data_IF_013938852827
#
_entry.id   IF_013938852827
#
_cell.length_a   1.000
_cell.length_b   1.000
_cell.length_c   1.000
_cell.angle_alpha   90.00
_cell.angle_beta   90.00
_cell.angle_gamma   90.00
#
_symmetry.space_group_name_H-M   'P 1'
#
loop_
_entity.id
_entity.type
_entity.pdbx_description
1 polymer ?
#
# COMPACT_ATOMS: atom_id res chain seq x y z
N UNK A 1 9.66 43.32 34.61
CA UNK A 1 10.02 42.65 33.73
C UNK A 1 10.17 41.01 33.51
N UNK A 2 9.44 40.54 35.08
CA UNK A 2 8.98 38.64 35.09
C UNK A 2 7.64 38.58 33.93
N UNK A 3 6.67 39.99 34.07
CA UNK A 3 5.55 39.05 33.01
C UNK A 3 5.97 39.20 31.70
N UNK A 4 7.03 39.62 31.03
CA UNK A 4 7.74 39.48 29.92
C UNK A 4 8.37 38.45 30.07
N UNK A 5 9.29 37.88 30.58
CA UNK A 5 9.04 36.20 31.16
C UNK A 5 8.57 35.28 30.94
N UNK A 6 7.11 35.44 31.55
CA UNK A 6 6.37 35.00 31.52
C UNK A 6 5.60 34.55 30.17
N UNK A 7 5.58 35.49 29.55
CA UNK A 7 5.22 35.32 28.72
C UNK A 7 6.10 34.63 27.24
N UNK A 8 7.50 35.00 27.39
CA UNK A 8 8.18 35.01 26.89
C UNK A 8 8.01 33.00 26.72
N UNK A 9 8.55 32.71 28.33
CA UNK A 9 8.14 31.38 28.73
C UNK A 9 7.02 30.76 27.64
N UNK A 10 6.21 31.03 27.57
CA UNK A 10 4.65 30.17 27.39
C UNK A 10 4.66 29.95 25.51
N UNK A 11 5.40 31.34 25.04
CA UNK A 11 5.71 31.22 23.38
C UNK A 11 7.08 30.26 23.45
N UNK A 12 7.26 29.71 24.06
CA UNK A 12 8.47 28.88 23.86
C UNK A 12 7.67 27.66 24.11
N UNK A 13 7.14 27.07 24.98
CA UNK A 13 6.45 26.08 25.20
C UNK A 13 5.51 25.53 23.85
N UNK A 14 4.70 26.71 23.73
CA UNK A 14 3.85 26.52 22.33
C UNK A 14 4.31 26.25 20.95
N UNK A 15 5.59 26.67 20.80
CA UNK A 15 6.69 26.17 19.58
C UNK A 15 7.26 25.20 19.84
N UNK A 16 7.64 24.41 21.03
CA UNK A 16 7.43 23.09 21.42
C UNK A 16 6.51 22.11 21.55
N UNK A 17 5.03 22.57 21.44
CA UNK A 17 4.33 21.71 20.62
C UNK A 17 4.00 21.91 19.69
N UNK A 18 4.40 22.81 18.89
CA UNK A 18 4.14 23.11 17.51
C UNK A 18 5.09 22.22 16.90
N UNK A 19 5.85 21.90 17.15
CA UNK A 19 7.51 21.35 16.42
C UNK A 19 7.24 19.52 16.41
N UNK A 20 6.30 19.11 17.48
CA UNK A 20 6.15 17.28 17.68
C UNK A 20 5.24 17.44 16.77
N UNK A 21 4.50 18.02 15.68
CA UNK A 21 3.73 17.70 14.77
C UNK A 21 4.31 17.05 13.21
N UNK A 22 6.01 16.84 13.26
CA UNK A 22 5.91 16.20 12.00
C UNK A 22 6.93 15.10 12.45
N UNK A 23 6.69 14.85 13.44
CA UNK A 23 8.22 13.32 13.49
C UNK A 23 7.27 12.13 13.49
N UNK A 24 8.03 11.77 12.60
CA UNK A 24 8.45 10.12 12.08
C UNK A 24 7.40 9.40 11.69
N UNK A 25 5.95 9.74 10.80
CA UNK A 25 5.84 8.89 9.72
C UNK A 25 6.63 7.73 8.52
N UNK A 26 7.57 7.45 8.94
CA UNK A 26 7.93 6.12 7.92
C UNK A 26 7.12 6.34 6.95
N UNK A 27 6.24 7.15 5.96
CA UNK A 27 5.61 6.24 4.79
C UNK A 27 6.42 5.14 4.17
N UNK A 28 5.90 4.17 4.90
CA UNK A 28 6.15 2.83 4.28
C UNK A 28 5.64 2.38 2.68
N UNK A 29 5.94 2.63 1.63
CA UNK A 29 5.85 2.43 0.66
C UNK A 29 6.02 0.89 -0.09
N UNK A 30 5.19 0.28 -0.37
CA UNK A 30 5.47 -1.11 -0.31
C UNK A 30 4.97 -1.14 -2.24
N UNK A 31 5.98 -1.65 -2.90
CA UNK A 31 6.15 -1.83 -4.14
C UNK A 31 5.19 -3.40 -4.09
N UNK A 32 4.05 -3.14 -5.41
CA UNK A 32 3.27 -4.03 -5.64
C UNK A 32 3.73 -4.60 -7.01
N UNK A 33 4.54 -5.74 -7.35
CA UNK A 33 4.24 -6.62 -9.21
C UNK A 33 4.07 -7.38 -9.04
N UNK A 34 3.24 -7.37 -9.54
CA UNK A 34 2.21 -8.73 -10.43
C UNK A 34 2.32 -9.28 -11.95
N UNK A 35 2.53 -10.67 -12.17
CA UNK A 35 3.02 -11.20 -13.23
C UNK A 35 1.95 -11.94 -13.69
N UNK A 36 1.31 -11.87 -14.82
CA UNK A 36 0.29 -12.94 -15.50
C UNK A 36 1.02 -14.04 -15.95
N UNK A 37 0.55 -15.43 -15.48
CA UNK A 37 0.89 -16.64 -16.02
C UNK A 37 -0.35 -17.11 -16.21
N UNK A 38 -1.80 -16.74 -16.40
CA UNK A 38 -2.81 -17.51 -16.91
C UNK A 38 -2.65 -17.80 -17.77
N UNK A 39 -2.06 -16.75 -19.46
CA UNK A 39 -2.13 -16.69 -20.31
C UNK A 39 -3.34 -16.29 -20.53
N UNK A 40 -3.94 -14.80 -20.58
CA UNK A 40 -4.81 -14.31 -21.04
C UNK A 40 -5.12 -12.79 -20.86
N UNK A 41 -5.11 -12.15 -21.89
CA UNK A 41 -5.57 -10.81 -21.26
C UNK A 41 -6.43 -10.25 -19.82
N UNK A 42 -6.02 -9.70 -19.11
CA UNK A 42 -7.08 -9.90 -17.93
C UNK A 42 -6.93 -8.05 -17.51
N UNK A 43 -8.03 -7.28 -16.94
CA UNK A 43 -7.83 -5.92 -16.81
C UNK A 43 -8.25 -5.98 -15.09
N UNK A 44 -6.91 -5.91 -14.65
CA UNK A 44 -6.79 -5.27 -12.92
C UNK A 44 -7.37 -3.62 -12.91
N UNK A 45 -7.86 -3.84 -11.71
CA UNK A 45 -8.66 -2.36 -11.56
C UNK A 45 -7.60 -2.24 -9.91
N UNK A 46 -7.64 -1.41 -10.07
CA UNK A 46 -6.42 -1.07 -8.36
C UNK A 46 -7.26 0.34 -7.77
N UNK A 47 -7.19 -0.30 -6.56
CA UNK A 47 -8.33 0.59 -5.34
C UNK A 47 -8.08 0.02 -4.10
N UNK A 48 -7.55 1.37 -3.14
CA UNK A 48 -7.07 1.11 -1.92
C UNK A 48 -7.88 1.68 -0.92
N UNK A 49 -9.23 1.26 -0.35
CA UNK A 49 -9.64 2.34 0.69
C UNK A 49 -10.59 3.92 -0.14
N UNK A 50 -10.04 4.81 -0.19
CA UNK A 50 -10.62 5.71 -0.75
C UNK A 50 -9.72 6.48 -1.83
N UNK A 51 -8.46 5.67 -2.43
CA UNK A 51 -7.83 5.86 -3.06
C UNK A 51 -8.04 4.84 -4.24
N UNK A 52 -8.09 5.23 -5.89
CA UNK A 52 -8.95 4.37 -6.60
C UNK A 52 -7.91 4.92 -8.18
N UNK A 53 -6.83 4.04 -8.51
CA UNK A 53 -5.86 3.95 -9.32
C UNK A 53 -6.21 3.48 -10.98
N UNK A 54 -7.82 3.20 -10.87
CA UNK A 54 -8.61 2.99 -11.81
C UNK A 54 -8.07 1.44 -12.21
N UNK A 55 -8.39 1.30 -13.65
CA UNK A 55 -8.28 -0.02 -14.68
C UNK A 55 -7.07 -0.18 -15.73
N UNK A 56 -6.28 -1.31 -15.17
CA UNK A 56 -5.41 -1.18 -16.42
C UNK A 56 -5.46 -2.40 -17.03
N UNK A 57 -4.70 -2.73 -18.35
CA UNK A 57 -4.99 -3.78 -18.96
C UNK A 57 -3.66 -4.73 -18.81
N UNK A 58 -3.73 -6.01 -18.85
CA UNK A 58 -2.31 -7.03 -18.40
C UNK A 58 -2.69 -7.79 -19.77
N UNK A 59 -1.16 -7.76 -20.76
CA UNK A 59 -1.84 -8.46 -21.55
C UNK A 59 -0.61 -9.85 -21.16
N UNK A 60 -0.92 -10.96 -21.86
CA UNK A 60 -0.82 -11.85 -22.42
C UNK A 60 -1.72 -13.45 -22.66
N UNK A 61 -1.74 -14.04 -23.92
CA UNK A 61 -2.50 -15.12 -24.55
C UNK A 61 -3.06 -16.40 -23.83
N UNK A 62 -4.98 -16.28 -23.90
CA UNK A 62 -5.65 -17.61 -23.61
C UNK A 62 -5.87 -18.22 -22.50
N UNK A 63 -6.88 -18.16 -21.81
CA UNK A 63 -7.18 -18.08 -20.43
C UNK A 63 -8.29 -18.33 -19.81
N UNK A 64 -9.49 -19.06 -19.55
CA UNK A 64 -11.12 -18.46 -19.23
C UNK A 64 -11.26 -18.86 -17.74
N UNK A 65 -10.96 -17.74 -16.45
CA UNK A 65 -12.29 -18.06 -15.64
C UNK A 65 -13.49 -17.69 -15.88
N UNK A 66 -14.42 -18.36 -15.78
CA UNK A 66 -15.71 -18.06 -15.96
C UNK A 66 -16.19 -16.37 -16.46
N UNK A 67 -17.31 -16.58 -16.48
CA UNK A 67 -17.68 -14.87 -16.52
C UNK A 67 -17.66 -14.37 -15.09
N UNK A 68 -17.30 -14.68 -14.48
CA UNK A 68 -16.92 -14.40 -13.14
C UNK A 68 -15.86 -13.51 -12.80
N UNK A 69 -16.36 -12.23 -11.85
CA UNK A 69 -15.34 -11.31 -11.24
C UNK A 69 -14.58 -11.70 -9.89
N UNK A 70 -13.42 -11.93 -9.65
CA UNK A 70 -12.35 -12.29 -8.62
C UNK A 70 -12.27 -11.11 -7.63
N UNK A 71 -11.82 -10.78 -6.59
CA UNK A 71 -11.47 -9.78 -5.82
C UNK A 71 -10.46 -10.63 -5.20
N UNK A 72 -8.98 -10.20 -4.80
CA UNK A 72 -8.23 -10.73 -3.42
C UNK A 72 -7.19 -9.47 -2.75
N UNK A 73 -7.12 -9.22 -1.82
CA UNK A 73 -6.19 -8.03 -1.23
C UNK A 73 -4.56 -8.47 -1.58
N UNK A 74 -4.22 -7.77 -2.47
CA UNK A 74 -2.95 -7.54 -2.92
C UNK A 74 -1.88 -7.43 -2.31
N UNK A 75 -2.48 -6.45 -1.03
CA UNK A 75 -1.72 -5.98 0.36
C UNK A 75 -2.38 -5.68 1.48
N UNK A 76 -2.28 -6.63 2.52
CA UNK A 76 -2.90 -6.49 3.77
C UNK A 76 -2.03 -6.00 5.10
N UNK A 77 -1.89 -4.55 5.40
CA UNK A 77 -0.37 -4.48 6.20
C UNK A 77 -0.59 -5.09 7.39
N UNK A 78 -1.30 -5.67 8.40
CA UNK A 78 -0.70 -6.83 9.34
C UNK A 78 -0.69 -7.87 8.75
N UNK A 79 -1.00 -8.35 7.77
CA UNK A 79 -0.31 -10.08 7.11
C UNK A 79 0.82 -9.69 6.34
N UNK A 80 1.42 -8.50 5.79
CA UNK A 80 1.96 -8.40 4.30
C UNK A 80 3.15 -7.57 5.43
N UNK A 81 2.99 -6.55 6.02
CA UNK A 81 4.21 -5.79 6.96
C UNK A 81 4.80 -6.73 8.00
N UNK A 82 5.85 -7.06 8.54
CA UNK A 82 7.16 -7.01 7.46
C UNK A 82 7.93 -7.79 6.88
N UNK A 83 7.56 -9.03 6.39
CA UNK A 83 8.23 -9.59 5.36
C UNK A 83 8.50 -8.97 3.57
N UNK A 84 6.93 -7.71 3.33
CA UNK A 84 7.15 -7.64 2.19
C UNK A 84 7.31 -6.10 2.22
N UNK A 85 8.49 -5.77 1.43
CA UNK A 85 8.86 -4.67 0.94
C UNK A 85 8.79 -4.20 -0.57
N UNK A 86 8.93 -5.54 -1.38
CA UNK A 86 8.63 -5.79 -2.96
C UNK A 86 7.27 -7.34 -2.71
N UNK A 87 6.35 -6.71 -3.25
CA UNK A 87 5.04 -8.15 -2.79
C UNK A 87 5.05 -8.50 -4.36
N UNK A 88 5.46 -9.67 -4.57
CA UNK A 88 5.74 -10.58 -5.95
C UNK A 88 4.58 -11.45 -6.06
N UNK A 89 3.56 -11.36 -7.13
CA UNK A 89 2.11 -11.97 -7.20
C UNK A 89 2.07 -12.39 -8.65
N UNK A 90 2.17 -13.47 -8.41
CA UNK A 90 1.83 -14.23 -9.70
C UNK A 90 0.34 -14.83 -9.61
N UNK A 91 -0.59 -14.39 -10.65
CA UNK A 91 -1.95 -14.91 -10.83
C UNK A 91 -1.87 -15.77 -12.01
N UNK A 92 -2.45 -17.35 -11.47
CA UNK A 92 -2.20 -18.57 -11.82
C UNK A 92 -3.89 -18.59 -12.55
N UNK A 93 -3.90 -19.79 -12.79
CA UNK A 93 -5.59 -20.58 -13.26
C UNK A 93 -5.99 -20.64 -11.84
N UNK A 94 -5.29 -21.76 -11.05
CA UNK A 94 -5.73 -22.02 -9.80
C UNK A 94 -6.01 -20.26 -8.88
N UNK A 95 -5.68 -19.40 -8.67
CA UNK A 95 -5.84 -18.19 -8.02
C UNK A 95 -4.20 -17.37 -8.10
N UNK A 96 -4.48 -16.32 -7.62
CA UNK A 96 -3.30 -15.86 -7.03
C UNK A 96 -2.23 -16.01 -6.18
N UNK A 97 -0.99 -15.93 -6.42
CA UNK A 97 -0.01 -16.75 -5.48
C UNK A 97 1.14 -15.77 -5.13
N UNK A 98 1.30 -15.23 -3.69
CA UNK A 98 2.20 -14.83 -3.42
C UNK A 98 3.64 -15.36 -2.75
N UNK A 99 4.64 -15.24 -3.55
CA UNK A 99 5.99 -15.42 -3.33
C UNK A 99 6.48 -15.37 -2.07
N UNK A 100 6.39 -14.24 -1.43
CA UNK A 100 7.57 -13.92 -0.23
C UNK A 100 6.88 -14.18 1.23
N UNK A 101 6.19 -15.58 0.77
CA UNK A 101 5.26 -16.06 2.09
C UNK A 101 6.47 -17.12 2.51
N UNK A 102 7.44 -17.56 2.33
CA UNK A 102 8.50 -18.37 2.81
C UNK A 102 9.85 -18.08 2.88
N UNK A 103 10.27 -17.06 3.25
CA UNK A 103 11.24 -16.68 3.66
C UNK A 103 11.25 -16.26 5.05
#
# INVERSE_FOLDING_TARGET
MALFSRNVLLLMVVFFMITRCQAIFRHHTQTIRSTNDVGAEMTVHCKSKDDDLGSHLISVKRFEWGSESHYFDIYISYRDHPPCNVCLWSIRPKGPCMWNYET
#
